data_IF_954635722538
#
_entry.id   IF_954635722538
#
_cell.length_a   1.000
_cell.length_b   1.000
_cell.length_c   1.000
_cell.angle_alpha   90.00
_cell.angle_beta   90.00
_cell.angle_gamma   90.00
#
_symmetry.space_group_name_H-M   'P 1'
#
loop_
_entity.id
_entity.type
_entity.pdbx_description
1 polymer ?
#
# COMPACT_ATOMS: atom_id res chain seq x y z
N UNK A 1 2.55 14.79 8.25
CA UNK A 1 3.16 13.87 8.19
C UNK A 1 4.20 13.37 7.24
N UNK A 2 5.44 12.61 7.40
CA UNK A 2 6.64 12.40 5.84
C UNK A 2 6.52 11.51 5.81
N UNK A 3 5.91 10.70 4.50
CA UNK A 3 5.79 9.27 4.50
C UNK A 3 6.74 8.99 3.37
N UNK A 4 7.41 7.67 3.54
CA UNK A 4 8.12 6.73 2.75
C UNK A 4 7.32 5.79 1.70
N UNK A 5 7.35 6.11 0.35
CA UNK A 5 6.44 4.76 -0.75
C UNK A 5 7.62 3.99 -1.22
N UNK A 6 7.67 2.52 -0.87
CA UNK A 6 7.94 1.19 -1.52
C UNK A 6 7.46 1.18 -2.52
N UNK A 7 8.21 0.86 -4.22
CA UNK A 7 7.41 0.41 -5.15
C UNK A 7 8.59 -0.68 -6.29
N UNK A 8 7.99 -1.60 -6.13
CA UNK A 8 8.56 -2.94 -7.55
C UNK A 8 8.19 -2.47 -8.82
N UNK A 9 7.12 -1.60 -9.45
CA UNK A 9 6.35 -1.81 -10.47
C UNK A 9 6.19 -0.89 -10.87
N UNK A 10 4.75 -0.18 -11.59
CA UNK A 10 4.39 1.06 -12.54
C UNK A 10 4.21 2.60 -11.24
N UNK A 11 3.86 1.90 -9.76
CA UNK A 11 3.56 2.92 -8.89
C UNK A 11 2.61 4.00 -9.22
N UNK A 12 1.46 3.33 -9.83
CA UNK A 12 0.34 4.18 -9.65
C UNK A 12 -0.55 4.46 -8.00
N UNK A 13 -0.38 3.69 -6.95
CA UNK A 13 -0.64 3.76 -5.79
C UNK A 13 0.54 4.99 -5.20
N UNK A 14 1.68 5.02 -5.45
CA UNK A 14 2.53 5.93 -5.31
C UNK A 14 1.94 7.22 -5.85
N UNK A 15 1.60 7.51 -6.97
CA UNK A 15 0.90 8.68 -7.37
C UNK A 15 0.29 9.30 -6.87
N UNK A 16 -1.07 8.20 -6.65
CA UNK A 16 -2.02 8.03 -6.41
C UNK A 16 -1.99 9.08 -4.72
N UNK A 17 -1.41 8.89 -4.09
CA UNK A 17 -0.79 9.09 -2.71
C UNK A 17 -0.45 10.56 -2.55
N UNK A 18 0.51 11.14 -3.46
CA UNK A 18 1.14 12.43 -4.00
C UNK A 18 0.49 13.14 -3.94
N UNK A 19 -0.78 12.94 -5.11
CA UNK A 19 -2.12 13.57 -5.47
C UNK A 19 -3.23 13.89 -4.49
N UNK A 20 -3.55 12.54 -3.56
CA UNK A 20 -4.55 12.59 -2.69
C UNK A 20 -3.98 13.21 -1.15
N UNK A 21 -2.97 12.97 -0.95
CA UNK A 21 -2.89 12.89 0.61
C UNK A 21 -2.23 14.45 0.49
N UNK A 22 -2.64 15.65 0.37
CA UNK A 22 -1.82 16.84 0.45
C UNK A 22 -1.57 17.42 1.74
N UNK A 23 -2.28 17.22 2.67
CA UNK A 23 -1.90 17.07 4.10
C UNK A 23 -0.96 16.63 4.73
N UNK A 24 0.02 16.16 3.42
CA UNK A 24 0.97 14.83 4.31
C UNK A 24 2.33 14.84 2.84
N UNK A 25 3.25 14.52 3.41
CA UNK A 25 4.47 15.14 2.97
C UNK A 25 4.96 13.44 1.95
N UNK A 26 4.65 13.21 0.96
CA UNK A 26 5.84 11.83 0.10
C UNK A 26 7.03 12.54 -0.15
N UNK A 27 8.02 12.06 1.09
CA UNK A 27 9.53 12.76 0.95
C UNK A 27 10.32 11.93 -0.06
N UNK A 28 10.21 10.46 -0.05
CA UNK A 28 10.92 10.17 -0.75
C UNK A 28 10.24 8.30 -0.85
N UNK A 29 10.72 7.97 -2.36
CA UNK A 29 10.39 6.86 -2.75
C UNK A 29 11.23 5.62 -3.14
N UNK A 30 11.41 4.29 -3.04
CA UNK A 30 12.30 3.48 -2.95
C UNK A 30 11.74 2.65 -3.81
N UNK A 31 12.59 2.06 -4.83
CA UNK A 31 12.33 1.57 -5.50
C UNK A 31 13.27 -0.26 -5.72
N UNK A 32 12.84 -0.96 -5.70
CA UNK A 32 14.19 -2.42 -6.30
C UNK A 32 14.18 -2.68 -7.63
N UNK A 33 13.75 -2.41 -8.65
CA UNK A 33 14.13 -2.47 -9.76
C UNK A 33 14.73 -1.33 -10.50
N UNK A 34 16.32 -1.43 -11.38
CA UNK A 34 16.80 0.19 -11.90
C UNK A 34 15.81 0.53 -13.00
N UNK A 35 14.83 -0.06 -13.85
CA UNK A 35 13.84 0.14 -14.60
C UNK A 35 12.79 0.06 -14.27
N UNK A 36 11.80 1.12 -13.60
CA UNK A 36 10.35 1.15 -13.05
C UNK A 36 9.84 2.58 -13.50
N UNK A 37 8.51 2.26 -13.91
CA UNK A 37 7.43 3.26 -13.96
C UNK A 37 7.45 4.00 -12.28
N UNK A 38 7.64 3.54 -11.48
CA UNK A 38 7.55 4.43 -10.21
C UNK A 38 8.87 5.28 -10.20
N UNK A 39 9.68 5.42 -10.64
CA UNK A 39 11.15 6.06 -10.37
C UNK A 39 10.69 6.98 -11.89
N UNK A 40 10.16 6.52 -12.79
CA UNK A 40 9.37 7.62 -13.98
C UNK A 40 8.40 8.60 -13.15
N UNK A 41 7.38 8.22 -12.47
CA UNK A 41 6.52 8.80 -11.97
C UNK A 41 7.54 9.88 -10.89
N UNK A 42 8.27 9.61 -9.91
CA UNK A 42 8.37 10.17 -9.22
C UNK A 42 9.96 11.28 -9.53
N UNK A 43 10.22 11.33 -10.78
CA UNK A 43 11.08 12.19 -11.87
C UNK A 43 9.93 13.38 -11.86
N UNK A 44 8.78 13.09 -12.48
CA UNK A 44 7.91 13.72 -12.70
C UNK A 44 7.19 14.55 -11.71
N UNK A 45 6.99 14.11 -10.81
CA UNK A 45 6.33 14.71 -9.48
C UNK A 45 7.26 15.93 -9.18
N UNK A 46 8.65 15.78 -9.07
CA UNK A 46 9.35 15.99 -8.10
C UNK A 46 10.32 15.42 -6.58
N UNK A 47 9.93 13.90 -6.80
CA UNK A 47 9.66 13.55 -5.21
C UNK A 47 10.98 12.44 -5.96
N UNK A 48 11.46 12.66 -4.68
CA UNK A 48 13.17 12.12 -4.80
C UNK A 48 12.99 10.78 -4.41
N UNK A 49 14.16 9.92 -5.26
CA UNK A 49 13.68 8.21 -4.90
C UNK A 49 15.13 7.93 -5.09
N UNK A 50 15.32 6.29 -4.66
CA UNK A 50 16.40 5.83 -4.83
C UNK A 50 15.94 4.44 -5.17
N UNK A 51 16.94 3.72 -5.80
CA UNK A 51 17.34 2.47 -5.92
C UNK A 51 17.78 1.80 -4.87
N UNK A 52 17.62 0.39 -4.47
CA UNK A 52 18.15 -0.03 -3.36
C UNK A 52 17.90 -1.81 -3.90
N UNK A 53 18.18 -2.30 -3.68
CA UNK A 53 18.82 -3.90 -3.98
C UNK A 53 17.77 -4.36 -2.93
N UNK A 54 16.54 -4.97 -2.72
CA UNK A 54 15.51 -5.79 -2.03
C UNK A 54 16.58 -6.43 -0.76
N UNK A 55 17.32 -6.69 -0.77
CA UNK A 55 18.48 -7.08 -0.23
C UNK A 55 19.42 -6.76 0.94
N UNK A 56 19.62 -5.14 0.35
CA UNK A 56 20.00 -4.38 1.12
C UNK A 56 18.95 -3.59 2.60
N UNK A 57 18.81 -4.44 2.96
CA UNK A 57 17.48 -3.76 3.88
C UNK A 57 18.20 -2.57 5.10
N UNK A 58 19.81 -3.01 5.95
CA UNK A 58 20.03 -1.91 6.52
C UNK A 58 20.58 -0.32 5.60
N UNK A 59 20.96 -0.20 4.36
CA UNK A 59 20.90 0.88 3.71
C UNK A 59 19.61 1.22 3.26
N UNK A 60 18.26 0.70 3.38
CA UNK A 60 17.26 1.26 3.40
C UNK A 60 16.43 1.64 4.75
N UNK A 61 16.91 1.04 5.63
CA UNK A 61 16.48 1.10 7.11
C UNK A 61 17.20 2.78 7.11
N UNK A 62 19.04 3.09 7.23
CA UNK A 62 19.04 4.06 6.89
C UNK A 62 19.12 4.97 6.11
N UNK A 63 18.57 5.19 5.12
CA UNK A 63 17.74 5.94 4.06
C UNK A 63 16.52 6.78 5.08
N UNK A 64 15.36 5.48 5.22
CA UNK A 64 14.72 6.40 5.86
C UNK A 64 14.26 6.59 7.17
N UNK A 65 15.77 6.44 8.03
CA UNK A 65 15.53 7.34 8.97
C UNK A 65 16.66 8.54 8.74
N UNK A 66 17.41 8.42 8.37
CA UNK A 66 18.14 9.84 7.62
C UNK A 66 16.59 10.97 6.63
N UNK A 67 15.87 10.31 6.36
CA UNK A 67 14.79 11.48 5.94
C UNK A 67 13.30 11.61 6.31
N UNK A 68 13.72 10.80 8.02
CA UNK A 68 13.05 11.40 9.57
C UNK A 68 11.65 10.96 8.81
N UNK A 69 11.43 9.76 8.36
CA UNK A 69 9.81 9.43 7.86
C UNK A 69 9.42 8.94 8.66
N UNK A 70 7.58 9.35 9.33
CA UNK A 70 6.69 9.08 9.90
C UNK A 70 6.00 7.11 9.37
N UNK A 71 5.78 7.29 8.38
CA UNK A 71 4.95 6.18 8.23
C UNK A 71 5.47 5.54 6.92
N UNK A 72 5.62 4.31 6.54
CA UNK A 72 6.54 3.76 4.88
C UNK A 72 5.18 3.24 5.01
N UNK A 73 4.72 3.37 3.35
CA UNK A 73 3.36 2.38 2.49
C UNK A 73 4.37 1.33 1.67
N UNK A 74 3.97 0.32 1.45
CA UNK A 74 4.21 -1.18 0.82
C UNK A 74 3.50 -0.19 -0.20
N UNK A 75 3.38 -0.02 -1.68
CA UNK A 75 2.26 0.20 -2.92
C UNK A 75 2.55 -0.77 -3.79
N UNK A 76 2.51 -1.92 -4.27
CA UNK A 76 3.03 -2.90 -5.00
C UNK A 76 4.68 -3.27 -4.88
N UNK A 77 5.27 -3.40 -3.60
CA UNK A 77 6.29 -3.73 -2.99
C UNK A 77 6.51 -5.58 -3.16
N UNK A 78 6.93 -5.72 -4.10
CA UNK A 78 6.87 -7.43 -4.32
C UNK A 78 8.12 -8.34 -4.08
N UNK A 79 8.86 -7.63 -2.29
CA UNK A 79 9.80 -8.42 -1.52
C UNK A 79 9.12 -8.98 -0.06
N UNK A 80 9.31 -9.67 0.25
CA UNK A 80 8.69 -9.64 1.91
C UNK A 80 10.02 -9.21 2.80
N UNK A 81 8.98 -8.04 3.38
CA UNK A 81 10.29 -7.64 4.40
C UNK A 81 11.00 -8.16 5.81
N UNK A 82 12.22 -8.30 6.34
CA UNK A 82 12.37 -8.74 7.34
C UNK A 82 11.94 -8.20 8.85
N UNK A 83 12.66 -9.48 9.58
CA UNK A 83 12.17 -8.88 10.81
C UNK A 83 12.67 -7.56 10.98
N UNK A 84 13.77 -7.54 10.93
CA UNK A 84 14.89 -6.19 11.51
C UNK A 84 14.45 -5.08 10.99
N UNK A 85 13.59 -5.23 9.85
CA UNK A 85 13.26 -4.01 8.82
C UNK A 85 11.92 -3.71 9.64
N UNK A 86 11.22 -4.37 9.97
CA UNK A 86 9.10 -4.65 10.43
C UNK A 86 10.17 -3.97 12.44
N UNK A 87 10.97 -4.47 13.17
CA UNK A 87 11.21 -3.72 14.36
C UNK A 87 11.77 -2.45 14.29
N UNK A 88 12.34 -2.17 13.47
CA UNK A 88 12.98 -0.31 12.81
C UNK A 88 11.82 0.23 12.87
N UNK A 89 11.11 -0.29 12.81
CA UNK A 89 9.64 0.81 12.12
C UNK A 89 8.20 0.08 12.65
N UNK A 90 8.42 -0.71 13.36
CA UNK A 90 7.32 -1.09 14.36
C UNK A 90 5.73 0.06 14.57
N UNK A 91 4.57 -0.67 13.77
CA UNK A 91 3.76 0.05 14.03
C UNK A 91 3.47 1.09 12.59
N UNK A 92 4.34 1.30 12.39
CA UNK A 92 4.49 2.25 11.06
C UNK A 92 4.69 2.24 9.57
N UNK A 93 5.00 0.99 9.31
CA UNK A 93 4.69 0.25 8.23
C UNK A 93 3.16 -0.25 7.99
N UNK A 94 2.77 -0.24 6.33
CA UNK A 94 1.35 -0.26 5.71
C UNK A 94 1.89 -0.68 4.56
N UNK A 95 0.79 -1.77 4.26
CA UNK A 95 1.00 -2.56 2.92
C UNK A 95 -0.77 -2.59 2.44
N UNK A 96 -1.04 -2.44 1.32
CA UNK A 96 -2.20 -2.22 0.41
C UNK A 96 -1.79 -3.45 -0.44
N UNK A 97 -2.71 -4.39 0.13
CA UNK A 97 -3.15 -5.98 -0.82
C UNK A 97 -4.43 -6.20 -1.86
N UNK A 98 -4.45 -6.58 -2.88
CA UNK A 98 -5.38 -6.70 -3.73
C UNK A 98 -6.61 -8.13 -3.71
N UNK A 99 -6.62 -8.13 -2.46
CA UNK A 99 -7.99 -9.29 -1.71
C UNK A 99 -8.27 -8.90 -0.94
N UNK A 100 -9.70 -9.45 -0.85
CA UNK A 100 -10.56 -9.21 1.25
C UNK A 100 -9.88 -10.48 2.03
N UNK A 101 -8.18 -9.83 2.86
CA UNK A 101 -7.75 -10.59 3.76
C UNK A 101 -8.77 -11.03 4.23
N UNK A 102 -8.71 -12.10 5.34
CA UNK A 102 -7.07 -13.24 5.09
C UNK A 102 -7.17 -13.71 3.66
N UNK A 103 -8.21 -13.88 2.95
CA UNK A 103 -8.32 -14.57 1.28
C UNK A 103 -7.12 -14.18 0.27
N UNK A 104 -6.98 -15.21 -0.39
CA UNK A 104 -5.89 -15.07 -1.29
C UNK A 104 -4.93 -13.87 -0.66
N UNK A 105 -3.27 -14.50 0.19
CA UNK A 105 -2.53 -13.36 0.81
C UNK A 105 -1.20 -14.42 0.02
N UNK A 106 -0.58 -13.09 -0.29
CA UNK A 106 0.77 -13.53 -1.43
C UNK A 106 0.40 -13.14 -2.80
N UNK A 107 1.64 -13.88 -3.76
CA UNK A 107 1.02 -13.26 -5.07
C UNK A 107 -0.22 -13.89 -5.37
N UNK A 108 -0.49 -13.41 -6.82
CA UNK A 108 -1.56 -13.55 -7.68
C UNK A 108 -2.59 -14.06 -6.90
N UNK A 109 -3.27 -12.82 -5.91
CA UNK A 109 -4.67 -12.69 -5.37
C UNK A 109 -5.33 -12.51 -6.39
N UNK A 110 -5.91 -11.62 -7.65
CA UNK A 110 -6.69 -11.59 -8.30
C UNK A 110 -6.84 -12.46 -9.36
N UNK A 111 -6.18 -13.21 -9.85
CA UNK A 111 -6.15 -14.89 -10.79
C UNK A 111 -6.73 -16.13 -9.83
N UNK A 112 -6.63 -16.22 -8.52
CA UNK A 112 -7.03 -16.93 -7.41
C UNK A 112 -8.39 -16.93 -7.28
N UNK A 113 -8.69 -15.63 -7.17
CA UNK A 113 -10.30 -15.20 -6.82
C UNK A 113 -10.78 -15.31 -7.82
N UNK A 114 -10.41 -14.93 -9.19
CA UNK A 114 -11.01 -15.82 -10.44
C UNK A 114 -11.59 -16.90 -10.69
N UNK A 115 -10.29 -18.06 -10.18
CA UNK A 115 -9.68 -19.19 -10.42
C UNK A 115 -10.84 -19.96 -9.37
N UNK A 116 -10.93 -19.52 -8.44
CA UNK A 116 -12.17 -19.83 -7.08
C UNK A 116 -13.80 -19.44 -7.55
N UNK A 117 -13.92 -19.29 -8.39
CA UNK A 117 -15.29 -18.26 -9.10
C UNK A 117 -16.33 -17.85 -8.34
N UNK A 118 -14.99 -16.65 -7.06
CA UNK A 118 -15.56 -15.93 -6.14
C UNK A 118 -16.34 -14.82 -7.13
N UNK A 119 -17.61 -14.42 -6.15
CA UNK A 119 -18.54 -13.58 -6.99
C UNK A 119 -17.83 -12.19 -6.91
N UNK A 120 -17.06 -12.16 -5.30
CA UNK A 120 -16.81 -10.63 -4.89
C UNK A 120 -15.33 -10.64 -4.71
N UNK A 121 -14.34 -9.65 -4.95
CA UNK A 121 -13.17 -9.26 -4.34
C UNK A 121 -12.74 -8.35 -3.51
N UNK A 122 -11.49 -7.20 -3.90
CA UNK A 122 -11.52 -6.49 -3.39
C UNK A 122 -9.66 -6.18 -2.76
N UNK A 123 -9.71 -4.46 -2.31
CA UNK A 123 -8.35 -4.46 -1.28
C UNK A 123 -8.10 -4.27 -0.08
N UNK A 124 -7.34 -4.70 0.16
CA UNK A 124 -7.16 -4.38 1.75
C UNK A 124 -5.82 -3.38 2.13
N UNK A 125 -5.94 -2.73 2.93
CA UNK A 125 -4.66 -1.94 3.46
C UNK A 125 -4.75 -2.58 5.25
N UNK A 126 -3.44 -3.16 5.68
CA UNK A 126 -3.22 -3.61 6.93
C UNK A 126 -1.81 -2.65 6.76
N UNK A 127 -1.87 -3.19 8.42
CA UNK A 127 -0.22 -3.33 9.10
C UNK A 127 0.40 -4.19 8.50
N UNK A 128 2.41 -3.77 8.70
CA UNK A 128 3.00 -4.96 8.31
C UNK A 128 3.08 -5.90 9.33
N UNK A 129 3.15 -7.20 9.53
CA UNK A 129 3.64 -7.52 10.60
C UNK A 129 4.93 -9.01 10.19
N UNK A 130 5.42 -9.92 10.78
CA UNK A 130 6.22 -10.90 10.55
C UNK A 130 5.59 -12.09 9.75
N UNK A 131 3.92 -12.01 9.99
CA UNK A 131 3.47 -13.15 9.22
C UNK A 131 2.44 -12.30 7.63
N UNK A 132 3.31 -13.01 6.56
CA UNK A 132 3.01 -12.50 4.62
C UNK A 132 1.18 -12.32 5.29
N UNK A 133 0.98 -11.07 4.85
CA UNK A 133 -0.39 -10.39 4.65
C UNK A 133 -1.20 -10.68 5.77
N UNK A 134 -0.86 -10.65 7.19
CA UNK A 134 -1.15 -11.38 8.42
C UNK A 134 -1.72 -10.28 9.37
N UNK A 135 -0.95 -8.68 9.78
CA UNK A 135 -1.03 -7.99 10.50
C UNK A 135 -2.63 -7.17 10.59
N UNK A 136 -2.83 -6.43 11.42
CA UNK A 136 -3.89 -5.77 11.76
C UNK A 136 -4.54 -5.06 10.46
N UNK A 137 -5.98 -5.32 9.99
CA UNK A 137 -6.82 -4.68 9.07
C UNK A 137 -6.69 -3.44 9.23
N UNK A 138 -6.49 -2.55 8.44
CA UNK A 138 -6.96 -0.76 8.82
C UNK A 138 -8.42 -0.49 8.19
N UNK A 139 -8.39 -1.05 6.56
CA UNK A 139 -9.60 -0.75 6.01
C UNK A 139 -9.55 -1.52 4.55
N UNK A 140 -10.76 -2.42 4.70
CA UNK A 140 -10.93 -3.07 2.82
C UNK A 140 -12.10 -2.24 2.27
N UNK A 141 -12.16 -2.84 0.87
CA UNK A 141 -13.13 -2.54 0.28
C UNK A 141 -13.32 -3.79 -0.91
N UNK A 142 -14.79 -3.51 -1.15
CA UNK A 142 -15.39 -4.45 -1.61
C UNK A 142 -15.73 -4.70 -3.75
N UNK A 143 -14.92 -5.61 -4.43
CA UNK A 143 -14.72 -5.16 -5.43
C UNK A 143 -15.95 -5.92 -5.98
N UNK A 144 -16.93 -6.10 -6.79
CA UNK A 144 -18.11 -7.20 -7.39
C UNK A 144 -17.13 -7.87 -8.84
N UNK A 145 -16.63 -9.20 -8.75
CA UNK A 145 -16.35 -9.94 -10.01
C UNK A 145 -17.89 -10.25 -11.40
N UNK A 146 -17.60 -9.61 -12.11
CA UNK A 146 -18.87 -9.46 -13.22
C UNK A 146 -18.16 -10.83 -14.11
N UNK A 147 -19.02 -11.19 -14.71
CA UNK A 147 -19.88 -12.92 -15.58
C UNK A 147 -18.81 -12.47 -16.40
N UNK A 148 -18.37 -11.02 -17.11
CA UNK A 148 -17.40 -10.64 -18.34
C UNK A 148 -16.02 -10.08 -17.79
N UNK A 149 -15.64 -10.10 -16.88
CA UNK A 149 -14.26 -9.64 -16.12
C UNK A 149 -13.15 -11.01 -16.80
N UNK A 150 -12.07 -10.32 -17.53
CA UNK A 150 -10.98 -10.82 -17.23
C UNK A 150 -9.76 -10.22 -16.26
N UNK A 151 -8.80 -11.01 -16.31
CA UNK A 151 -7.70 -10.41 -15.18
C UNK A 151 -7.36 -8.96 -14.94
N UNK A 152 -7.40 -8.46 -16.67
CA UNK A 152 -7.31 -7.41 -16.34
C UNK A 152 -8.22 -6.09 -16.29
N UNK A 153 -9.51 -6.32 -16.41
CA UNK A 153 -10.21 -5.44 -16.04
C UNK A 153 -10.91 -6.03 -14.33
N UNK A 154 -10.49 -6.60 -14.22
CA UNK A 154 -10.79 -6.73 -12.01
C UNK A 154 -9.59 -6.38 -11.67
N UNK A 155 -8.30 -6.33 -12.45
CA UNK A 155 -6.86 -5.64 -11.80
C UNK A 155 -7.43 -4.07 -12.06
N UNK A 156 -7.92 -4.12 -13.16
CA UNK A 156 -8.36 -2.01 -12.89
C UNK A 156 -9.39 -1.78 -12.25
N UNK A 157 -10.32 -2.63 -11.33
CA UNK A 157 -11.18 -2.28 -10.41
C UNK A 157 -10.64 -2.43 -9.37
N UNK A 158 -9.81 -3.29 -8.76
CA UNK A 158 -9.47 -3.34 -7.74
C UNK A 158 -8.12 -2.00 -7.57
N UNK A 159 -7.30 -1.85 -8.41
CA UNK A 159 -6.45 -0.51 -8.28
C UNK A 159 -7.61 0.97 -8.46
N UNK A 160 -8.88 1.34 -8.56
CA UNK A 160 -9.59 2.15 -8.61
C UNK A 160 -9.66 1.91 -7.07
N UNK A 161 -10.13 0.67 -6.82
CA UNK A 161 -10.63 0.69 -4.82
C UNK A 161 -9.17 0.94 -4.19
N UNK A 162 -8.36 0.42 -4.82
CA UNK A 162 -6.82 0.87 -3.86
C UNK A 162 -6.61 1.56 -3.76
N UNK A 163 -7.11 3.28 -4.93
CA UNK A 163 -6.79 4.62 -4.96
C UNK A 163 -7.82 5.25 -3.87
N UNK A 164 -9.05 4.37 -3.73
CA UNK A 164 -10.07 5.37 -2.60
C UNK A 164 -9.44 4.83 -1.41
N UNK A 165 -9.17 3.39 -0.84
CA UNK A 165 -8.64 3.32 0.54
C UNK A 165 -7.66 3.73 0.99
N UNK A 166 -6.27 3.75 0.21
CA UNK A 166 -5.13 4.18 0.79
C UNK A 166 -5.08 5.55 1.16
N UNK A 167 -5.70 6.39 0.59
CA UNK A 167 -5.28 7.67 1.63
C UNK A 167 -6.14 8.05 2.73
N UNK A 168 -7.62 7.29 2.59
CA UNK A 168 -8.25 7.09 4.22
C UNK A 168 -7.40 5.96 4.97
N UNK A 169 -6.85 5.09 4.72
CA UNK A 169 -6.07 4.63 5.54
C UNK A 169 -4.71 5.42 6.08
N UNK A 170 -4.09 5.79 5.36
CA UNK A 170 -2.86 6.70 5.92
C UNK A 170 -3.31 7.59 6.97
N UNK A 171 -4.95 8.32 6.16
CA UNK A 171 -5.28 9.41 7.25
C UNK A 171 -5.86 8.63 8.60
N UNK A 172 -6.07 7.96 8.68
CA UNK A 172 -6.49 6.77 9.86
C UNK A 172 -4.97 6.45 10.80
N UNK A 173 -4.16 5.89 9.54
CA UNK A 173 -2.86 5.81 10.91
C UNK A 173 -1.87 7.28 10.98
N UNK A 174 -2.17 8.15 10.82
CA UNK A 174 -2.05 9.43 11.01
C UNK A 174 -2.26 9.80 12.02
N UNK A 175 -4.02 9.97 12.62
CA UNK A 175 -4.51 10.05 13.98
C UNK A 175 -3.83 9.67 15.17
N UNK A 176 -3.45 7.98 14.31
CA UNK A 176 -3.30 6.78 15.51
C UNK A 176 -2.10 7.42 15.90
N UNK A 177 -1.25 7.83 15.50
CA UNK A 177 0.24 8.13 15.46
C UNK A 177 0.46 9.58 16.34
N UNK A 178 -0.25 10.47 15.89
CA UNK A 178 -0.67 11.76 16.38
C UNK A 178 -1.50 11.75 17.89
N UNK A 179 -2.33 11.20 18.34
CA UNK A 179 -3.43 10.80 18.97
C UNK A 179 -3.43 9.98 19.17
N UNK A 180 -2.75 8.91 20.32
CA UNK A 180 -2.54 7.35 20.34
C UNK A 180 -4.13 6.96 20.86
N UNK A 181 -4.13 7.85 22.02
CA UNK A 181 -5.78 7.68 22.83
C UNK A 181 -6.87 8.29 22.51
N UNK A 182 -7.03 8.62 21.18
CA UNK A 182 -8.06 9.32 20.76
C UNK A 182 -9.43 8.61 20.47
N UNK A 183 -9.63 7.45 20.57
CA UNK A 183 -10.73 6.61 20.45
C UNK A 183 -11.26 6.96 18.89
N UNK A 184 -10.06 7.15 18.05
CA UNK A 184 -10.83 7.39 16.45
C UNK A 184 -10.89 5.96 15.87
N UNK A 185 -12.11 5.42 15.48
CA UNK A 185 -12.68 4.22 14.92
C UNK A 185 -12.41 5.88 13.12
N UNK A 186 -12.09 4.08 12.70
CA UNK A 186 -11.99 4.36 10.81
C UNK A 186 -14.03 4.26 10.78
N UNK A 187 -14.16 4.53 10.24
CA UNK A 187 -15.94 4.38 9.70
C UNK A 187 -15.30 3.28 8.76
N UNK A 188 -16.01 2.28 8.61
CA UNK A 188 -15.57 1.05 7.61
C UNK A 188 -16.22 1.61 6.08
N UNK A 189 -17.21 1.95 5.90
CA UNK A 189 -18.39 2.34 4.95
C UNK A 189 -17.42 3.85 4.06
N UNK A 190 -16.95 3.68 3.34
CA UNK A 190 -16.28 4.56 2.38
C UNK A 190 -17.38 5.22 1.31
N UNK A 191 -17.53 6.83 1.73
CA UNK A 191 -18.71 7.26 1.39
C UNK A 191 -18.44 7.20 -0.27
N UNK A 192 -19.01 7.49 -1.22
CA UNK A 192 -18.71 7.56 -2.40
C UNK A 192 -17.95 6.09 -3.48
N UNK A 193 -17.73 5.10 -2.36
CA UNK A 193 -17.25 4.03 -3.47
C UNK A 193 -18.31 3.24 -4.04
N UNK A 194 -18.99 2.73 -4.98
CA UNK A 194 -20.02 2.11 -6.07
C UNK A 194 -19.64 0.68 -6.08
N UNK A 195 -18.23 0.49 -5.77
CA UNK A 195 -17.51 -1.08 -5.98
C UNK A 195 -16.90 -1.01 -7.16
N UNK A 196 -17.03 -0.23 -8.66
CA UNK A 196 -16.51 -0.02 -9.41
C UNK A 196 -15.79 1.29 -10.32
#
# INVERSE_FOLDING_TARGET
MRIAVLCSGNGSNFENIVRTCRNDEVVLMIHNKKKCGAAKRADKLGIPHSYIESTDEINMIRLIQAWNVDLIVLAGWMRIVTKDFIDAFRGRIINVHPSLLPKYKGLHAIEQAMEACETETGATVHYVNEELDGGEIIIQAKVPILHNDNVKSLTKAIQRCEYAILPEAIKHVKHKLQEPNSGYMLQNDIYGWDGR
#
